data_IF_665495679694
#
_entry.id   IF_665495679694
#
_cell.length_a   1.000
_cell.length_b   1.000
_cell.length_c   1.000
_cell.angle_alpha   90.00
_cell.angle_beta   90.00
_cell.angle_gamma   90.00
#
_symmetry.space_group_name_H-M   'P 1'
#
loop_
_entity.id
_entity.type
_entity.pdbx_description
1 polymer ?
#
# COMPACT_ATOMS: atom_id res chain seq x y z
N UNK A 1 -5.30 2.26 64.22
CA UNK A 1 -5.15 1.43 63.15
C UNK A 1 -5.64 2.32 61.89
N UNK A 2 -4.37 2.72 61.87
CA UNK A 2 -4.30 3.59 60.21
C UNK A 2 -3.88 2.70 59.19
N UNK A 3 -3.13 2.18 59.49
CA UNK A 3 -1.77 1.59 58.84
C UNK A 3 -2.44 0.96 57.19
N UNK A 4 -3.45 0.33 57.57
CA UNK A 4 -4.03 -0.54 56.07
C UNK A 4 -4.33 0.54 54.68
N UNK A 5 -5.12 1.40 54.76
CA UNK A 5 -4.79 1.87 53.07
C UNK A 5 -3.79 2.68 53.25
N UNK A 6 -3.14 3.22 54.07
CA UNK A 6 -1.79 3.55 53.51
C UNK A 6 -0.74 3.05 52.90
N UNK A 7 -0.71 1.61 53.49
CA UNK A 7 0.54 0.41 52.75
C UNK A 7 -0.06 0.56 51.92
N UNK A 8 -1.51 -0.01 51.35
CA UNK A 8 -2.01 -0.10 50.24
C UNK A 8 -1.65 1.13 49.08
N UNK A 9 -2.18 2.04 49.75
CA UNK A 9 -1.70 3.34 48.43
C UNK A 9 0.04 3.32 48.06
N UNK A 10 0.91 3.01 49.16
CA UNK A 10 2.35 2.94 48.61
C UNK A 10 2.56 1.89 47.50
N UNK A 11 1.90 0.50 48.05
CA UNK A 11 2.21 -0.42 47.22
C UNK A 11 1.86 -0.72 45.78
N UNK A 12 0.66 0.35 45.56
CA UNK A 12 -0.09 0.56 44.14
C UNK A 12 1.01 2.10 43.42
N UNK A 13 1.33 2.67 44.11
CA UNK A 13 2.64 3.95 43.56
C UNK A 13 3.90 2.88 43.39
N UNK A 14 4.23 2.71 44.00
CA UNK A 14 5.51 1.72 43.93
C UNK A 14 5.54 0.96 42.53
N UNK A 15 4.41 -0.10 42.36
CA UNK A 15 4.33 -1.31 41.71
C UNK A 15 3.58 -0.23 40.07
N UNK A 16 3.17 1.01 40.17
CA UNK A 16 3.24 2.00 39.07
C UNK A 16 4.62 2.45 38.66
N UNK A 17 5.53 2.90 39.51
CA UNK A 17 6.29 3.04 39.70
C UNK A 17 7.57 2.01 38.95
N UNK A 18 7.37 1.30 39.00
CA UNK A 18 7.91 -0.18 38.75
C UNK A 18 7.86 -0.43 37.77
N UNK A 19 6.47 -0.07 36.97
CA UNK A 19 5.68 -0.42 35.61
C UNK A 19 6.08 0.67 34.67
N UNK A 20 5.95 2.05 34.95
CA UNK A 20 6.83 3.01 34.31
C UNK A 20 8.49 2.68 34.32
N UNK A 21 9.28 2.59 34.98
CA UNK A 21 10.41 2.14 35.06
C UNK A 21 11.22 1.06 33.93
N UNK A 22 9.86 -0.10 34.28
CA UNK A 22 10.21 -1.37 33.06
C UNK A 22 10.13 -0.63 31.61
N UNK A 23 8.60 -0.13 31.60
CA UNK A 23 8.81 0.37 30.15
C UNK A 23 9.62 1.50 29.71
N UNK A 24 10.13 2.04 31.14
CA UNK A 24 11.43 2.99 30.11
C UNK A 24 12.72 2.68 30.17
N UNK A 25 12.82 1.55 30.93
CA UNK A 25 14.17 0.83 30.72
C UNK A 25 13.89 -0.24 29.28
N UNK A 26 12.58 -0.23 28.75
CA UNK A 26 12.15 -1.39 27.53
C UNK A 26 12.52 -0.30 26.21
N UNK A 27 11.90 1.04 26.49
CA UNK A 27 11.49 2.04 25.50
C UNK A 27 13.03 2.42 25.05
N UNK A 28 14.56 2.74 25.62
CA UNK A 28 15.75 3.19 25.87
C UNK A 28 16.54 2.64 25.05
N UNK A 29 16.12 1.27 24.54
CA UNK A 29 17.37 1.12 22.91
C UNK A 29 16.36 1.53 22.11
N UNK A 30 17.01 3.13 21.41
CA UNK A 30 16.27 3.91 20.55
C UNK A 30 17.25 4.91 19.75
N UNK A 31 18.47 4.98 20.74
CA UNK A 31 19.88 6.12 19.80
C UNK A 31 20.34 5.03 19.37
N UNK A 32 20.11 5.52 17.68
CA UNK A 32 20.98 5.02 16.21
C UNK A 32 20.47 4.32 16.02
N UNK A 33 19.82 4.37 15.10
CA UNK A 33 19.92 4.15 13.10
C UNK A 33 19.01 5.62 12.51
N UNK A 34 20.40 6.07 11.56
CA UNK A 34 19.89 6.62 10.70
C UNK A 34 19.99 5.71 9.62
N UNK A 35 18.61 4.56 9.99
CA UNK A 35 18.57 3.38 8.74
C UNK A 35 17.83 4.03 7.56
N UNK A 36 17.51 3.48 6.50
CA UNK A 36 16.29 3.77 5.75
C UNK A 36 15.24 3.54 6.22
N UNK A 37 14.21 4.59 6.66
CA UNK A 37 13.12 4.20 7.04
C UNK A 37 11.67 3.41 6.60
N UNK A 38 12.11 2.04 7.19
CA UNK A 38 11.14 1.11 6.34
C UNK A 38 9.80 1.62 7.07
N UNK A 39 9.02 1.92 5.94
CA UNK A 39 7.56 2.20 6.29
C UNK A 39 6.67 1.00 5.89
N UNK A 40 6.26 0.29 7.24
CA UNK A 40 5.00 -0.65 6.64
C UNK A 40 3.97 -0.09 6.06
N UNK A 41 4.29 -0.02 4.93
CA UNK A 41 2.76 0.01 3.66
C UNK A 41 1.26 -0.31 4.78
N UNK A 42 1.42 -1.53 4.77
CA UNK A 42 0.05 -1.81 5.79
C UNK A 42 -0.81 -1.61 6.76
N UNK A 43 0.34 -1.08 7.31
CA UNK A 43 -0.19 -0.07 8.97
C UNK A 43 -0.42 1.49 8.46
N UNK A 44 -0.07 1.66 7.16
CA UNK A 44 -0.71 2.87 6.56
C UNK A 44 -2.04 2.83 6.13
N UNK A 45 -2.40 1.71 5.46
CA UNK A 45 -3.48 1.25 5.08
C UNK A 45 -5.06 1.28 5.91
N UNK A 46 -4.75 1.06 7.15
CA UNK A 46 -5.35 1.09 8.09
C UNK A 46 -6.62 2.05 8.03
N UNK A 47 -7.70 1.94 8.40
CA UNK A 47 -8.92 2.90 8.18
C UNK A 47 -8.94 3.95 9.22
N UNK A 48 -8.83 3.29 10.27
CA UNK A 48 -8.48 4.18 12.01
C UNK A 48 -7.48 4.95 11.83
N UNK A 49 -6.22 4.96 11.38
CA UNK A 49 -4.95 4.76 11.16
C UNK A 49 -5.31 6.89 10.10
N UNK A 50 -5.92 5.89 9.32
CA UNK A 50 -5.49 6.86 8.01
C UNK A 50 -7.03 8.52 8.37
N UNK A 51 -8.06 8.13 9.48
CA UNK A 51 -9.20 8.86 9.98
C UNK A 51 -8.29 9.99 11.02
N UNK A 52 -7.06 9.81 11.20
CA UNK A 52 -6.12 10.56 12.35
C UNK A 52 -5.47 11.43 11.42
N UNK A 53 -5.12 11.31 9.74
CA UNK A 53 -4.38 12.04 9.31
C UNK A 53 -5.02 13.17 8.21
N UNK A 54 -4.61 14.27 8.18
CA UNK A 54 -3.53 14.94 8.83
C UNK A 54 -3.49 15.56 10.26
N UNK A 55 -4.82 15.85 10.86
CA UNK A 55 -4.86 16.95 11.50
C UNK A 55 -5.01 16.52 13.15
N UNK A 56 -4.88 15.14 13.67
CA UNK A 56 -4.66 13.99 15.20
C UNK A 56 -3.52 13.49 15.08
N UNK A 57 -2.23 13.99 14.38
CA UNK A 57 -0.66 13.03 15.03
C UNK A 57 -0.79 12.59 15.85
N UNK A 58 -0.89 12.94 16.66
CA UNK A 58 -1.02 12.58 17.90
C UNK A 58 -1.55 10.88 18.19
N UNK A 59 -2.74 10.83 17.93
CA UNK A 59 -3.27 9.54 17.88
C UNK A 59 -3.13 8.78 16.39
N UNK A 60 -2.83 9.24 15.40
CA UNK A 60 -1.82 8.41 14.52
C UNK A 60 0.23 7.78 14.83
N UNK A 61 0.28 8.29 15.40
CA UNK A 61 1.33 8.08 16.16
C UNK A 61 1.19 6.75 16.71
N UNK A 62 0.54 6.78 17.68
CA UNK A 62 -0.30 5.92 18.58
C UNK A 62 -0.55 4.19 18.21
N UNK A 63 -1.59 5.04 17.13
CA UNK A 63 -2.13 3.60 16.55
C UNK A 63 -1.21 3.30 15.22
N UNK A 64 -0.47 3.52 15.02
CA UNK A 64 0.88 3.15 14.16
C UNK A 64 1.80 2.28 14.87
N UNK A 65 2.07 2.57 16.23
CA UNK A 65 3.03 1.78 17.01
C UNK A 65 1.91 0.50 17.10
N UNK A 66 1.07 0.63 17.64
CA UNK A 66 -0.03 -0.40 18.17
C UNK A 66 -0.34 -1.37 16.69
N UNK A 67 -0.25 -0.95 15.47
CA UNK A 67 -0.07 -1.96 14.81
C UNK A 67 1.26 -2.49 13.86
N UNK A 68 2.41 -1.61 14.04
CA UNK A 68 3.82 -2.30 14.11
C UNK A 68 4.65 -2.88 14.80
N UNK A 69 4.54 -1.87 16.02
CA UNK A 69 5.10 -2.68 17.34
C UNK A 69 6.53 -1.37 17.39
N UNK A 70 6.36 -0.92 16.56
CA UNK A 70 7.45 -0.04 16.71
C UNK A 70 7.96 1.36 17.68
N UNK A 71 9.17 1.61 17.92
CA UNK A 71 9.52 2.59 18.67
C UNK A 71 9.06 4.37 18.51
N UNK A 72 8.76 5.02 19.64
CA UNK A 72 7.98 6.19 19.24
C UNK A 72 8.71 7.51 18.12
N UNK A 73 9.96 7.23 18.21
CA UNK A 73 10.82 8.23 17.33
C UNK A 73 10.85 7.53 15.93
N UNK A 74 10.30 5.93 15.36
CA UNK A 74 10.59 5.53 13.95
C UNK A 74 8.96 6.12 13.98
N UNK A 75 7.90 5.42 14.63
CA UNK A 75 6.17 5.93 14.29
C UNK A 75 5.96 7.52 13.97
N UNK A 76 6.87 8.05 14.52
CA UNK A 76 6.75 9.55 14.73
C UNK A 76 7.31 9.87 13.56
N UNK A 77 8.50 9.35 12.61
CA UNK A 77 8.94 9.80 11.13
C UNK A 77 8.35 9.32 10.36
N UNK A 78 7.34 8.21 10.68
CA UNK A 78 6.70 7.51 9.26
C UNK A 78 5.44 8.60 9.13
N UNK A 79 4.65 8.66 10.51
CA UNK A 79 3.60 9.74 10.24
C UNK A 79 3.90 11.35 10.14
N UNK A 80 5.52 11.72 10.10
CA UNK A 80 5.52 12.75 9.29
C UNK A 80 6.03 13.00 8.17
N UNK A 81 6.45 11.33 7.69
CA UNK A 81 6.73 11.53 6.39
C UNK A 81 5.60 11.74 5.46
N UNK A 82 4.62 10.41 5.89
CA UNK A 82 2.95 10.46 5.41
C UNK A 82 2.42 11.92 5.12
N UNK A 83 2.85 12.73 6.49
CA UNK A 83 1.96 13.77 5.89
C UNK A 83 2.38 14.75 5.24
N UNK A 84 3.88 14.89 4.93
CA UNK A 84 4.73 15.83 3.98
C UNK A 84 4.38 15.22 2.50
N UNK A 85 4.39 13.75 2.42
CA UNK A 85 3.95 13.48 1.15
C UNK A 85 2.71 12.45 0.93
N UNK A 86 1.65 13.16 1.25
CA UNK A 86 0.47 11.87 1.38
C UNK A 86 0.43 11.32 0.01
N UNK A 87 0.90 11.35 -0.86
CA UNK A 87 0.78 10.73 -1.94
C UNK A 87 2.17 10.08 -2.66
N UNK A 88 3.31 10.03 -1.53
CA UNK A 88 4.40 8.80 -1.99
C UNK A 88 3.82 7.49 -1.86
N UNK A 89 2.69 7.32 -0.50
CA UNK A 89 2.49 6.00 0.03
C UNK A 89 1.59 5.39 -1.26
N UNK A 90 0.57 6.35 -2.08
CA UNK A 90 -0.77 5.98 -2.81
C UNK A 90 0.02 5.99 -4.24
N UNK A 91 1.50 6.40 -4.49
CA UNK A 91 1.86 6.44 -5.99
C UNK A 91 2.66 5.15 -5.45
N UNK A 92 3.57 4.86 -4.32
CA UNK A 92 3.97 3.46 -4.69
C UNK A 92 3.12 2.47 -5.32
N UNK A 93 2.06 2.84 -4.19
CA UNK A 93 1.12 1.23 -5.24
C UNK A 93 0.71 1.01 -6.15
N UNK A 94 0.04 2.70 -6.84
CA UNK A 94 -0.28 3.10 -7.89
C UNK A 94 0.64 2.46 -8.85
N UNK A 95 2.22 2.89 -9.13
CA UNK A 95 3.11 2.45 -9.61
C UNK A 95 3.45 1.37 -9.29
N UNK A 96 3.00 0.04 -8.41
CA UNK A 96 3.44 -1.30 -8.30
C UNK A 96 1.93 -2.10 -9.34
N UNK A 97 1.36 -1.50 -8.84
CA UNK A 97 0.07 -1.54 -9.76
C UNK A 97 -0.26 -1.10 -11.02
N UNK A 98 0.60 -0.25 -11.54
CA UNK A 98 0.23 0.28 -12.96
C UNK A 98 1.41 -0.41 -13.71
N UNK A 99 3.16 -0.59 -13.07
CA UNK A 99 4.28 -1.93 -13.46
C UNK A 99 3.06 -3.33 -13.47
N UNK A 100 2.51 -3.45 -12.70
CA UNK A 100 1.65 -5.04 -13.08
C UNK A 100 0.43 -5.09 -14.31
N UNK A 101 0.12 -3.89 -14.39
CA UNK A 101 -0.97 -3.72 -15.38
C UNK A 101 0.10 -3.15 -16.78
N UNK A 102 1.52 -2.42 -16.98
CA UNK A 102 1.82 -1.80 -18.13
C UNK A 102 2.34 -3.30 -18.80
N UNK A 103 2.34 -4.01 -18.28
CA UNK A 103 2.25 -5.24 -18.87
C UNK A 103 1.55 -6.02 -19.97
N UNK A 104 0.14 -5.44 -19.61
CA UNK A 104 -1.06 -5.77 -20.18
C UNK A 104 -1.76 -4.72 -20.20
N UNK A 105 -1.28 -3.37 -20.75
CA UNK A 105 -1.56 -2.20 -21.47
C UNK A 105 -1.09 -2.89 -22.65
N UNK A 106 -0.77 -4.00 -22.96
CA UNK A 106 -0.52 -4.23 -24.34
C UNK A 106 -1.25 -3.37 -25.75
N UNK A 107 -1.20 -3.11 -26.51
CA UNK A 107 -1.17 -2.31 -28.37
C UNK A 107 -2.85 -2.86 -28.06
N UNK A 108 -3.75 -1.86 -28.37
CA UNK A 108 -5.14 -2.02 -28.68
C UNK A 108 -5.19 -3.04 -29.83
N UNK A 109 -5.81 -3.82 -29.34
CA UNK A 109 -6.44 -5.09 -30.94
C UNK A 109 -6.25 -4.73 -31.92
N UNK A 110 -6.94 -3.22 -32.56
CA UNK A 110 -6.54 -2.80 -33.86
C UNK A 110 -4.79 -2.70 -34.62
N UNK A 111 -4.37 -2.27 -32.87
CA UNK A 111 -2.82 -1.99 -33.47
C UNK A 111 -1.83 -3.31 -33.33
N UNK A 112 -2.22 -4.37 -32.87
CA UNK A 112 -1.97 -5.61 -32.79
C UNK A 112 -2.32 -6.20 -34.22
N UNK A 113 -3.64 -5.97 -34.57
CA UNK A 113 -3.92 -6.19 -35.85
C UNK A 113 -3.23 -5.82 -36.99
N UNK A 114 -3.38 -4.58 -36.94
CA UNK A 114 -2.09 -3.77 -37.95
C UNK A 114 -0.44 -4.05 -37.84
N UNK A 115 0.02 -4.70 -36.44
CA UNK A 115 0.72 -5.27 -36.75
C UNK A 115 1.49 -6.69 -36.63
N UNK A 116 0.10 -7.30 -37.18
CA UNK A 116 0.25 -8.77 -37.89
C UNK A 116 0.01 -9.68 -36.62
N UNK A 117 -0.04 -9.69 -35.17
CA UNK A 117 0.23 -10.06 -34.12
C UNK A 117 -1.59 -10.42 -33.54
N UNK A 118 -2.01 -11.41 -34.88
CA UNK A 118 -2.91 -11.70 -34.90
C UNK A 118 -3.90 -12.32 -33.62
N UNK A 119 -2.81 -13.47 -32.90
CA UNK A 119 -2.94 -14.55 -31.88
C UNK A 119 -3.11 -13.72 -30.79
N UNK A 120 -1.95 -12.80 -29.98
CA UNK A 120 -2.26 -12.08 -29.16
C UNK A 120 -3.47 -10.93 -29.20
N UNK A 121 -3.65 -10.48 -30.71
CA UNK A 121 -5.18 -9.28 -30.53
C UNK A 121 -6.29 -10.52 -30.46
N UNK A 122 -6.01 -11.90 -30.48
CA UNK A 122 -7.53 -12.71 -30.14
C UNK A 122 -7.80 -12.81 -29.06
N UNK A 123 -6.53 -12.59 -28.00
CA UNK A 123 -6.38 -13.07 -26.31
C UNK A 123 -7.11 -11.77 -25.76
N UNK A 124 -6.05 -10.52 -26.30
CA UNK A 124 -6.85 -9.72 -25.69
C UNK A 124 -8.52 -9.04 -26.46
N UNK A 125 -9.00 -9.26 -27.30
CA UNK A 125 -10.17 -9.51 -27.27
C UNK A 125 -11.22 -10.30 -26.64
N UNK A 126 -10.80 -12.07 -26.65
CA UNK A 126 -11.57 -12.85 -25.72
C UNK A 126 -11.62 -12.22 -24.94
N UNK A 127 -10.70 -12.19 -23.83
CA UNK A 127 -10.37 -10.93 -22.52
C UNK A 127 -11.74 -10.13 -22.14
N UNK A 128 -11.75 -8.94 -23.23
CA UNK A 128 -12.71 -8.42 -23.42
C UNK A 128 -13.90 -8.34 -23.22
N UNK A 129 -13.85 -9.17 -24.31
CA UNK A 129 -15.51 -9.53 -25.28
C UNK A 129 -16.35 -10.73 -24.29
N UNK A 130 -15.82 -11.05 -23.44
CA UNK A 130 -15.80 -12.92 -22.57
C UNK A 130 -16.33 -13.64 -23.16
N UNK A 131 -15.36 -14.21 -24.40
CA UNK A 131 -15.70 -15.37 -25.22
C UNK A 131 -14.45 -15.95 -25.42
N UNK A 132 -14.84 -17.20 -25.99
CA UNK A 132 -13.08 -17.96 -26.05
C UNK A 132 -12.28 -18.15 -27.04
N UNK A 133 -11.10 -18.04 -27.21
CA UNK A 133 -9.72 -17.72 -28.22
C UNK A 133 -10.38 -18.15 -29.54
N UNK A 134 -11.11 -19.54 -29.71
CA UNK A 134 -11.75 -19.86 -30.93
C UNK A 134 -12.10 -18.58 -31.56
N UNK A 135 -13.30 -18.06 -31.07
CA UNK A 135 -14.25 -17.03 -31.56
C UNK A 135 -14.04 -16.06 -31.35
N UNK A 136 -12.43 -15.52 -30.60
CA UNK A 136 -12.02 -13.94 -30.75
C UNK A 136 -11.19 -14.61 -32.02
N UNK A 137 -10.68 -15.41 -32.37
CA UNK A 137 -9.30 -15.41 -33.76
C UNK A 137 -10.31 -15.57 -34.86
N UNK A 138 -11.54 -15.65 -34.95
CA UNK A 138 -12.50 -15.60 -36.57
C UNK A 138 -12.76 -14.10 -35.93
N UNK A 139 -13.15 -13.42 -35.32
CA UNK A 139 -14.06 -12.06 -35.24
C UNK A 139 -12.56 -11.35 -35.63
N UNK A 140 -11.05 -11.63 -35.14
CA UNK A 140 -9.94 -11.08 -35.51
C UNK A 140 -9.50 -11.16 -36.79
N UNK A 141 -9.65 -12.40 -37.24
CA UNK A 141 -9.36 -12.74 -38.82
C UNK A 141 -10.26 -11.82 -39.32
N UNK A 142 -11.39 -11.13 -39.48
CA UNK A 142 -12.43 -10.80 -40.02
C UNK A 142 -11.95 -8.88 -39.98
N UNK A 143 -11.70 -8.38 -38.61
CA UNK A 143 -11.28 -7.57 -39.16
C UNK A 143 -9.33 -6.84 -39.55
N UNK A 144 -8.89 -7.85 -39.71
CA UNK A 144 -7.97 -8.20 -39.77
C UNK A 144 -7.99 -7.44 -41.31
N UNK A 145 -8.68 -8.81 -42.09
CA UNK A 145 -9.34 -8.32 -43.63
C UNK A 145 -9.99 -6.71 -43.62
N UNK A 146 -10.32 -6.30 -43.02
CA UNK A 146 -11.10 -5.31 -43.50
C UNK A 146 -10.06 -3.23 -43.12
N UNK A 147 -8.87 -4.06 -42.38
CA UNK A 147 -8.09 -2.97 -41.96
C UNK A 147 -6.79 -3.16 -43.07
N UNK A 148 -6.22 -4.27 -43.42
CA UNK A 148 -5.81 -3.91 -44.20
C UNK A 148 -5.66 -3.81 -45.58
N UNK A 149 -7.11 -4.28 -46.30
CA UNK A 149 -7.98 -3.46 -47.20
C UNK A 149 -7.82 -1.94 -47.52
N UNK A 150 -8.35 -1.29 -45.75
CA UNK A 150 -8.42 0.00 -46.07
C UNK A 150 -6.78 0.80 -46.03
N UNK A 151 -5.70 -0.09 -45.23
CA UNK A 151 -4.67 0.27 -45.39
C UNK A 151 -3.94 0.78 -47.21
N UNK A 152 -4.39 -0.75 -47.63
CA UNK A 152 -4.12 -0.44 -49.39
C UNK A 152 -4.88 0.11 -50.19
N UNK A 153 -5.58 1.07 -50.22
CA UNK A 153 -6.58 1.69 -50.49
C UNK A 153 -5.90 3.74 -50.89
N UNK A 154 -4.67 3.87 -49.88
CA UNK A 154 -3.78 5.05 -49.82
C UNK A 154 -2.58 4.71 -50.55
#
# INVERSE_FOLDING_TARGET
MIAGPVVVLILVIAMAVVYLLYDAMMNKTGLRTKGPLVIDDEALDDDELQSYLPDQKIAAIKRYRELTGVGLAEAKRAIEAVIADPDAAKNKRKRALHRLSDDAQGAGVRDLIAEGKLDEAAEVYAQFMGVDTYTARAAIADMAEEITANHSIK
#
